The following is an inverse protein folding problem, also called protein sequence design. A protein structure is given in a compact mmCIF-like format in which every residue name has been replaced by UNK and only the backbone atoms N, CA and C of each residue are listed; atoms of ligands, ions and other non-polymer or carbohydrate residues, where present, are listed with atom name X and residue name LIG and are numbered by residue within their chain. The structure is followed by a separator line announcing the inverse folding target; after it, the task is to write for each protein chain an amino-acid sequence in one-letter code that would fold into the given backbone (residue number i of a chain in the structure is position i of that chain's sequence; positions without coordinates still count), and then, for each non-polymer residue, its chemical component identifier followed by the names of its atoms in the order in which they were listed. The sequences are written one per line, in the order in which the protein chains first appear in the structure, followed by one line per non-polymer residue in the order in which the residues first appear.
data_IF_336132324421
#
_entry.id   IF_336132324421
#
_cell.length_a   1.000
_cell.length_b   1.000
_cell.length_c   1.000
_cell.angle_alpha   90.00
_cell.angle_beta   90.00
_cell.angle_gamma   90.00
#
_symmetry.space_group_name_H-M   'P 1'
#
loop_
_entity.id
_entity.type
_entity.pdbx_description
1 polymer ?
#
# COMPACT_ATOMS: atom_id res chain seq x y z
N UNK A 1 -26.78 3.28 -1.81
CA UNK A 1 -25.95 3.67 -2.97
C UNK A 1 -26.65 3.24 -4.08
N UNK A 2 -27.56 4.00 -5.25
CA UNK A 2 -27.74 3.65 -6.57
C UNK A 2 -26.57 3.87 -7.43
N UNK A 3 -25.65 3.48 -7.95
CA UNK A 3 -24.32 3.42 -8.81
C UNK A 3 -25.41 3.86 -10.35
N UNK A 4 -25.32 5.09 -11.16
CA UNK A 4 -25.68 5.77 -12.12
C UNK A 4 -26.09 4.90 -13.10
N UNK A 5 -25.53 3.70 -13.35
CA UNK A 5 -25.30 2.77 -14.60
C UNK A 5 -24.82 1.43 -14.13
N UNK A 6 -24.90 0.26 -15.05
CA UNK A 6 -24.09 -1.01 -14.34
C UNK A 6 -22.27 -1.14 -14.89
N UNK A 7 -22.49 0.41 -16.00
CA UNK A 7 -20.62 0.16 -16.44
C UNK A 7 -19.99 1.29 -15.43
N UNK A 8 -20.63 2.10 -14.66
CA UNK A 8 -19.98 2.81 -13.19
C UNK A 8 -19.54 1.32 -12.47
N UNK A 9 -20.38 0.97 -11.69
CA UNK A 9 -20.02 -0.74 -11.19
C UNK A 9 -18.65 -1.16 -11.58
N UNK A 10 -18.68 -1.56 -12.82
CA UNK A 10 -17.93 -2.39 -13.52
C UNK A 10 -16.14 -1.33 -13.62
N UNK A 11 -16.44 -0.34 -13.83
CA UNK A 11 -15.50 0.93 -13.40
C UNK A 11 -14.62 1.19 -12.15
N UNK A 12 -15.58 1.31 -11.27
CA UNK A 12 -15.48 1.00 -10.05
C UNK A 12 -14.84 -0.39 -9.24
N UNK A 13 -15.44 -1.14 -9.43
CA UNK A 13 -14.81 -2.73 -9.49
C UNK A 13 -13.01 -2.88 -9.87
N UNK A 14 -13.09 -2.42 -11.13
CA UNK A 14 -11.65 -2.32 -12.00
C UNK A 14 -10.53 -1.52 -11.29
N UNK A 15 -10.92 -0.27 -10.91
CA UNK A 15 -10.59 0.42 -10.08
C UNK A 15 -9.89 0.11 -8.73
N UNK A 16 -10.69 -0.02 -7.91
CA UNK A 16 -10.90 -0.80 -6.52
C UNK A 16 -9.84 -1.97 -7.09
N UNK A 17 -9.64 -3.02 -7.54
CA UNK A 17 -9.03 -4.17 -7.92
C UNK A 17 -7.75 -3.84 -8.50
N UNK A 18 -7.62 -2.52 -9.28
CA UNK A 18 -5.96 -2.04 -9.61
C UNK A 18 -5.27 -1.17 -8.31
N UNK A 19 -6.35 -0.68 -7.58
CA UNK A 19 -5.39 0.00 -6.31
C UNK A 19 -5.32 -1.59 -5.16
N UNK A 20 -6.17 -2.62 -4.73
CA UNK A 20 -5.83 -2.90 -4.40
C UNK A 20 -4.45 -4.12 -4.97
N UNK A 21 -4.02 -4.33 -6.52
CA UNK A 21 -3.03 -4.92 -7.05
C UNK A 21 -1.61 -4.23 -6.75
N UNK A 22 -1.83 -2.40 -6.92
CA UNK A 22 -0.62 -1.87 -6.69
C UNK A 22 -0.17 -1.43 -5.29
N UNK A 23 -0.92 -2.01 -4.26
CA UNK A 23 -1.13 -2.01 -2.63
C UNK A 23 -0.06 -3.37 -2.59
N UNK A 24 -0.48 -3.94 -3.02
CA UNK A 24 -0.07 -5.73 -3.13
C UNK A 24 1.62 -5.70 -4.21
N UNK A 25 1.91 -4.92 -4.74
CA UNK A 25 3.05 -4.94 -5.77
C UNK A 25 4.05 -4.09 -4.66
N UNK A 26 3.64 -2.98 -4.10
CA UNK A 26 4.36 -1.82 -3.42
C UNK A 26 4.63 -2.77 -2.21
N UNK A 27 3.56 -3.80 -1.35
CA UNK A 27 4.10 -3.99 0.03
C UNK A 27 4.97 -5.87 -0.75
N UNK A 28 5.06 -6.25 -1.88
CA UNK A 28 5.67 -6.86 -2.35
C UNK A 28 7.05 -6.68 -2.29
N UNK A 29 7.24 -5.24 -3.30
CA UNK A 29 8.46 -4.74 -2.98
C UNK A 29 9.35 -4.27 -1.75
N UNK A 30 8.61 -3.86 -1.15
CA UNK A 30 9.02 -3.44 -0.11
C UNK A 30 9.76 -4.75 1.43
N UNK A 31 9.06 -5.68 1.06
CA UNK A 31 9.25 -6.73 1.94
C UNK A 31 10.07 -7.74 1.32
N UNK A 32 10.23 -7.49 0.37
CA UNK A 32 11.21 -8.26 -0.44
C UNK A 32 12.08 -7.67 -1.37
N UNK A 33 12.16 -6.71 -1.69
CA UNK A 33 13.32 -5.91 -2.04
C UNK A 33 14.37 -4.93 -1.21
N UNK A 34 13.42 -4.72 -0.12
CA UNK A 34 13.88 -3.70 1.02
C UNK A 34 14.29 -4.89 2.28
N UNK A 35 13.72 -5.86 2.27
CA UNK A 35 13.95 -7.01 3.95
C UNK A 35 14.89 -8.01 3.13
N UNK A 36 15.39 -7.95 1.90
CA UNK A 36 15.99 -9.52 1.53
C UNK A 36 17.18 -8.55 0.39
N UNK A 37 16.73 -8.22 -0.58
CA UNK A 37 17.25 -7.72 -1.77
C UNK A 37 18.51 -6.35 -1.50
N UNK A 38 18.11 -5.88 -0.98
CA UNK A 38 18.95 -4.51 0.08
C UNK A 38 18.87 -4.73 1.18
N UNK A 39 18.90 -5.66 1.93
CA UNK A 39 19.59 -5.94 3.02
C UNK A 39 20.73 -5.55 3.37
N UNK A 40 21.86 -5.63 2.64
CA UNK A 40 23.08 -5.57 2.19
C UNK A 40 23.91 -4.63 2.24
N UNK A 41 22.82 -3.77 1.77
CA UNK A 41 22.94 -2.13 1.41
C UNK A 41 22.46 -1.75 2.55
N UNK A 42 21.24 -2.04 3.44
CA UNK A 42 20.84 -1.43 4.53
C UNK A 42 21.34 -1.63 5.25
N UNK A 43 22.55 -3.02 5.51
CA UNK A 43 22.81 -3.14 6.85
C UNK A 43 24.33 -2.02 6.93
N UNK A 44 25.05 -1.85 6.09
CA UNK A 44 26.12 -0.96 5.77
C UNK A 44 25.35 0.21 6.74
N UNK A 45 24.45 0.76 7.05
CA UNK A 45 23.81 2.05 8.06
C UNK A 45 23.41 0.94 8.39
N UNK A 46 23.93 1.67 9.98
CA UNK A 46 23.75 1.34 11.59
C UNK A 46 22.39 2.34 12.24
N UNK A 47 21.83 1.95 12.18
CA UNK A 47 21.10 2.61 12.89
C UNK A 47 20.39 2.64 14.54
N UNK A 48 20.67 3.12 15.79
CA UNK A 48 20.85 2.70 17.15
C UNK A 48 21.77 1.58 17.25
N UNK A 49 23.12 1.74 16.75
CA UNK A 49 23.71 0.22 16.62
C UNK A 49 23.82 -1.23 16.31
N UNK A 50 22.46 -0.69 15.55
CA UNK A 50 21.49 -2.38 15.22
C UNK A 50 21.90 -1.89 13.43
N UNK A 51 22.10 -3.12 12.78
CA UNK A 51 21.79 -3.21 11.24
C UNK A 51 20.17 -2.83 10.75
N UNK A 52 20.40 -1.52 10.02
CA UNK A 52 19.25 -1.19 9.45
C UNK A 52 18.03 -1.73 8.43
N UNK A 53 19.01 -2.98 7.64
CA UNK A 53 18.65 -4.10 7.20
C UNK A 53 17.44 -5.40 7.72
N UNK A 54 18.21 -5.52 9.58
CA UNK A 54 17.65 -6.21 10.55
C UNK A 54 16.46 -5.71 11.21
N UNK A 55 16.95 -4.33 11.57
CA UNK A 55 15.34 -3.48 12.35
C UNK A 55 13.99 -3.45 11.20
N UNK A 56 14.46 -3.34 9.59
CA UNK A 56 13.67 -3.54 8.73
C UNK A 56 12.85 -4.67 8.76
N UNK A 57 13.64 -5.72 8.65
CA UNK A 57 12.86 -7.32 8.87
C UNK A 57 12.44 -7.74 9.91
N UNK A 58 12.59 -6.85 10.93
CA UNK A 58 11.76 -7.19 12.33
C UNK A 58 10.60 -6.18 12.77
N UNK A 59 10.51 -5.07 12.56
CA UNK A 59 9.94 -3.81 12.73
C UNK A 59 9.23 -2.76 11.30
N UNK A 60 10.69 -2.82 10.31
CA UNK A 60 9.86 -1.80 9.46
C UNK A 60 8.69 -2.23 8.22
N UNK A 61 8.97 -3.83 8.62
CA UNK A 61 7.52 -4.21 7.86
C UNK A 61 6.15 -4.14 7.92
N UNK A 62 5.55 -3.71 9.35
CA UNK A 62 4.81 -3.23 10.20
C UNK A 62 4.08 -1.72 9.79
N UNK A 63 5.45 -1.11 10.44
CA UNK A 63 5.01 0.35 9.70
C UNK A 63 4.94 0.62 8.54
N UNK A 64 5.50 0.20 7.05
CA UNK A 64 4.67 -0.18 5.77
C UNK A 64 3.62 -0.77 5.65
N UNK A 65 3.18 -1.39 5.88
CA UNK A 65 1.92 -2.09 5.96
C UNK A 65 0.35 -0.82 6.41
N UNK A 66 0.69 -0.56 7.75
CA UNK A 66 -0.34 0.65 8.48
C UNK A 66 0.13 1.82 7.55
N UNK A 67 1.27 2.55 6.96
CA UNK A 67 1.62 3.32 5.40
C UNK A 67 0.52 3.26 4.39
N UNK A 68 0.58 1.61 4.19
CA UNK A 68 -0.22 1.64 3.06
C UNK A 68 -1.44 0.64 3.59
N UNK A 69 -2.11 0.94 4.77
CA UNK A 69 -3.51 0.80 4.73
C UNK A 69 -3.96 2.68 4.69
N UNK A 70 -3.28 3.63 5.64
CA UNK A 70 -3.80 5.13 5.40
C UNK A 70 -3.50 5.56 3.69
N UNK A 71 -2.67 4.83 2.80
CA UNK A 71 -2.67 5.19 1.50
C UNK A 71 -3.81 5.11 0.90
N UNK A 72 -4.67 3.39 1.07
CA UNK A 72 -5.42 2.83 0.69
C UNK A 72 -6.93 3.58 0.85
N UNK A 73 -6.90 3.70 1.97
CA UNK A 73 -8.04 4.40 2.50
C UNK A 73 -8.19 6.07 1.99
N UNK A 74 -7.36 6.81 1.59
CA UNK A 74 -6.99 8.06 1.20
C UNK A 74 -7.51 8.02 -0.56
N UNK A 75 -7.02 6.99 -0.69
CA UNK A 75 -7.05 6.43 -2.46
C UNK A 75 -8.35 6.15 -2.75
N UNK A 76 -9.02 5.35 -1.66
CA UNK A 76 -10.19 4.55 -1.65
C UNK A 76 -11.78 5.96 -1.90
N UNK A 77 -11.08 6.57 -0.30
CA UNK A 77 -12.07 7.78 -0.39
C UNK A 77 -12.32 9.16 -1.89
N UNK A 78 -10.49 9.01 -2.35
CA UNK A 78 -10.84 9.69 -3.95
C UNK A 78 -11.62 9.24 -4.39
N UNK A 79 -11.28 7.45 -4.63
CA UNK A 79 -12.27 7.11 -5.92
C UNK A 79 -13.43 6.94 -5.50
N UNK A 80 -14.37 7.07 -4.19
CA UNK A 80 -15.53 6.72 -3.45
C UNK A 80 -15.88 8.61 -4.12
N UNK A 81 -15.36 9.65 -4.03
CA UNK A 81 -15.93 11.06 -4.43
C UNK A 81 -15.78 10.92 -5.87
N UNK A 82 -15.05 10.48 -6.85
CA UNK A 82 -15.29 10.51 -8.23
C UNK A 82 -16.40 9.73 -8.50
N UNK A 83 -16.62 8.87 -8.01
CA UNK A 83 -17.88 7.99 -8.07
C UNK A 83 -19.29 8.44 -7.98
N UNK A 84 -18.95 9.37 -6.63
CA UNK A 84 -20.41 10.43 -6.35
C UNK A 84 -21.03 8.62 -5.51
N UNK A 85 -19.96 7.69 -4.94
CA UNK A 85 -20.55 7.01 -4.02
C UNK A 85 -19.74 7.68 -2.43
N UNK A 86 -19.83 8.47 -2.26
CA UNK A 86 -19.77 9.42 -1.02
C UNK A 86 -21.34 8.97 -0.39
N UNK A 87 -21.55 8.31 0.73
CA UNK A 87 -22.37 8.27 1.63
C UNK A 87 -22.41 9.70 2.18
N UNK A 88 -23.48 10.32 3.03
CA UNK A 88 -23.15 11.21 3.64
C UNK A 88 -22.04 10.86 5.04
#
# INVERSE_FOLDING_TARGET
MAFRNEDDKKAYWRENLALMAKLLVIWFVVSFGFGILLVDVLNQIQVFGFKLGFWFAQQGAIYVFVALIFIYMYKMNQLDKRYGVDEE
#
